data_IF_406650356469
#
_entry.id   IF_406650356469
#
_cell.length_a   1.000
_cell.length_b   1.000
_cell.length_c   1.000
_cell.angle_alpha   90.00
_cell.angle_beta   90.00
_cell.angle_gamma   90.00
#
_symmetry.space_group_name_H-M   'P 1'
#
loop_
_entity.id
_entity.type
_entity.pdbx_description
1 polymer ?
#
# COMPACT_ATOMS: atom_id res chain seq x y z
N UNK A 1 16.74 13.87 -32.63
CA UNK A 1 16.36 14.18 -31.79
C UNK A 1 16.61 13.21 -30.35
N UNK A 2 17.79 14.04 -29.17
CA UNK A 2 17.48 13.50 -27.67
C UNK A 2 16.17 12.96 -26.85
N UNK A 3 16.55 12.06 -26.86
CA UNK A 3 15.00 11.68 -25.60
C UNK A 3 15.39 12.06 -24.44
N UNK A 4 15.07 13.18 -23.90
CA UNK A 4 15.17 13.68 -21.87
C UNK A 4 15.17 12.67 -21.18
N UNK A 5 15.95 12.62 -19.96
CA UNK A 5 16.10 11.83 -19.57
C UNK A 5 14.46 11.47 -18.72
N UNK A 6 13.88 10.76 -18.62
CA UNK A 6 12.57 10.57 -17.81
C UNK A 6 13.01 10.76 -16.48
N UNK A 7 12.20 12.21 -15.39
CA UNK A 7 13.25 12.79 -14.70
C UNK A 7 12.04 12.26 -12.97
N UNK A 8 12.19 11.09 -12.81
CA UNK A 8 11.77 10.73 -12.15
C UNK A 8 12.46 10.90 -10.38
N UNK A 9 11.42 11.37 -9.89
CA UNK A 9 11.77 11.69 -8.35
C UNK A 9 11.50 10.52 -7.36
N UNK A 10 13.33 10.66 -6.78
CA UNK A 10 12.59 9.24 -5.55
C UNK A 10 11.82 10.15 -4.42
N UNK A 11 10.89 9.67 -3.53
CA UNK A 11 10.30 10.76 -2.32
C UNK A 11 10.87 9.61 -1.48
N UNK A 12 11.40 10.99 -0.02
CA UNK A 12 11.34 10.29 0.99
C UNK A 12 10.15 9.27 1.43
N UNK A 13 9.88 8.46 2.59
CA UNK A 13 8.88 7.94 2.86
C UNK A 13 8.76 8.25 4.45
N UNK A 14 7.98 9.34 4.48
CA UNK A 14 7.82 10.10 6.21
C UNK A 14 7.06 9.27 6.95
N UNK A 15 7.29 8.11 6.80
CA UNK A 15 6.02 7.61 8.34
C UNK A 15 6.08 8.44 9.38
N UNK A 16 4.88 9.33 9.69
CA UNK A 16 4.63 9.76 10.73
C UNK A 16 3.88 8.47 11.77
N UNK A 17 4.94 8.64 12.83
CA UNK A 17 3.78 7.60 14.07
C UNK A 17 2.74 8.18 14.37
N UNK A 18 2.55 9.20 14.29
CA UNK A 18 1.26 9.71 14.37
C UNK A 18 0.32 10.01 12.84
N UNK A 19 0.53 9.34 11.93
CA UNK A 19 -0.61 8.87 11.14
C UNK A 19 -1.49 7.87 11.39
N UNK A 20 -2.92 8.57 10.91
CA UNK A 20 -4.13 7.83 11.23
C UNK A 20 -4.50 8.15 10.33
N UNK A 21 -4.96 7.02 9.15
CA UNK A 21 -5.95 7.06 8.30
C UNK A 21 -7.18 6.90 8.72
N UNK A 22 -7.72 8.22 7.91
CA UNK A 22 -9.09 8.78 8.11
C UNK A 22 -10.35 7.63 7.97
N UNK A 23 -11.21 7.42 8.67
CA UNK A 23 -12.38 6.44 8.23
C UNK A 23 -12.83 6.12 7.13
N UNK A 24 -12.87 7.48 6.24
CA UNK A 24 -12.82 7.03 4.11
C UNK A 24 -11.65 6.48 4.07
N UNK A 25 -10.14 6.65 3.89
CA UNK A 25 -8.93 5.48 3.53
C UNK A 25 -9.33 4.38 4.06
N UNK A 26 -9.68 4.30 5.07
CA UNK A 26 -10.07 2.95 6.00
C UNK A 26 -10.83 2.31 5.11
N UNK A 27 -12.22 2.73 4.75
CA UNK A 27 -13.29 2.06 4.52
C UNK A 27 -12.99 2.20 2.90
N UNK A 28 -12.30 2.65 2.32
CA UNK A 28 -11.68 2.67 0.74
C UNK A 28 -10.97 1.12 0.94
N UNK A 29 -9.64 1.14 1.63
CA UNK A 29 -9.16 -0.01 1.71
C UNK A 29 -9.33 -1.20 2.04
N UNK A 30 -11.02 -0.97 3.46
CA UNK A 30 -11.42 -2.47 3.82
C UNK A 30 -12.42 -2.95 2.17
N UNK A 31 -13.16 -1.82 1.27
CA UNK A 31 -13.56 -2.46 0.23
C UNK A 31 -12.24 -3.00 -0.79
N UNK A 32 -11.05 -2.21 -1.23
CA UNK A 32 -10.18 -2.86 -1.78
C UNK A 32 -9.89 -4.12 -1.18
N UNK A 33 -9.78 -4.31 -0.02
CA UNK A 33 -9.15 -6.02 0.18
C UNK A 33 -10.24 -6.76 0.20
N UNK A 34 -11.58 -6.38 -0.33
CA UNK A 34 -12.83 -7.59 -0.67
C UNK A 34 -13.42 -7.77 0.83
N UNK A 35 -12.99 -7.06 2.03
CA UNK A 35 -14.38 -7.06 3.10
C UNK A 35 -15.34 -6.85 2.73
N UNK A 36 -16.37 -7.92 3.31
CA UNK A 36 -17.35 -7.53 3.97
C UNK A 36 -18.35 -6.92 4.93
N UNK A 37 -18.38 -5.74 5.12
CA UNK A 37 -19.06 -5.21 6.72
C UNK A 37 -20.87 -5.65 6.93
N UNK A 38 -21.39 -6.03 8.06
CA UNK A 38 -20.77 -5.64 9.15
C UNK A 38 -19.72 -7.33 9.32
N UNK A 39 -20.31 -8.13 8.52
CA UNK A 39 -19.35 -9.79 8.35
C UNK A 39 -18.09 -9.80 9.10
N UNK A 40 -17.03 -8.96 8.23
CA UNK A 40 -15.93 -8.88 8.89
C UNK A 40 -15.85 -7.48 9.57
N UNK A 41 -16.35 -7.04 10.61
CA UNK A 41 -15.79 -5.71 11.20
C UNK A 41 -15.12 -5.97 12.05
N UNK A 42 -14.14 -7.49 12.71
CA UNK A 42 -13.48 -7.91 13.29
C UNK A 42 -12.27 -7.81 12.66
N UNK A 43 -12.41 -7.83 11.34
CA UNK A 43 -11.06 -7.60 10.63
C UNK A 43 -10.18 -6.26 10.05
N UNK A 44 -11.63 -4.98 10.52
CA UNK A 44 -11.13 -4.04 9.70
C UNK A 44 -9.98 -3.09 10.57
N UNK A 45 -9.38 -3.86 11.49
CA UNK A 45 -7.78 -3.29 11.85
C UNK A 45 -6.73 -4.02 11.05
N UNK A 46 -7.16 -4.82 10.12
CA UNK A 46 -6.12 -5.14 8.94
C UNK A 46 -5.91 -4.10 8.09
N UNK A 47 -6.72 -4.05 7.92
CA UNK A 47 -7.24 -2.54 6.79
C UNK A 47 -5.83 -1.19 7.22
N UNK A 48 -6.26 -1.14 8.55
CA UNK A 48 -5.50 0.24 8.88
C UNK A 48 -4.28 -0.68 9.23
N UNK A 49 -3.94 -1.42 9.64
CA UNK A 49 -2.27 -1.77 9.75
C UNK A 49 -1.70 -1.79 8.52
N UNK A 50 -2.76 -1.92 7.28
CA UNK A 50 -2.25 -2.08 6.16
C UNK A 50 -1.55 -0.71 5.46
N UNK A 51 -2.78 0.05 6.03
CA UNK A 51 -2.79 1.64 5.56
C UNK A 51 -1.35 2.56 6.33
N UNK A 52 -1.00 1.64 7.74
CA UNK A 52 0.37 2.65 8.36
C UNK A 52 1.37 1.46 8.46
N UNK A 53 0.99 0.55 7.71
CA UNK A 53 2.49 -0.71 7.62
C UNK A 53 3.86 0.36 6.52
N UNK A 54 5.18 0.53 6.79
CA UNK A 54 5.87 1.31 6.29
C UNK A 54 6.40 -0.12 4.95
N UNK A 55 6.79 0.44 4.32
CA UNK A 55 7.46 0.26 2.94
C UNK A 55 8.63 -0.51 3.34
N UNK A 56 8.18 -2.06 3.12
CA UNK A 56 9.37 -2.87 3.13
C UNK A 56 10.68 -2.67 2.66
N UNK A 57 11.67 -3.01 3.11
CA UNK A 57 12.86 -2.90 2.82
C UNK A 57 12.93 -2.68 1.75
N UNK A 58 14.36 -1.55 1.26
CA UNK A 58 14.55 -0.92 -0.79
C UNK A 58 13.37 -0.40 -0.78
N UNK A 59 11.72 -0.49 -0.78
CA UNK A 59 11.25 0.12 -1.43
C UNK A 59 11.51 1.56 -1.15
N UNK A 60 10.97 2.25 -2.33
CA UNK A 60 10.18 3.57 -1.84
C UNK A 60 9.86 3.96 -2.76
N UNK A 61 8.86 4.94 -2.88
CA UNK A 61 7.87 5.89 -3.90
C UNK A 61 8.72 6.70 -4.46
N UNK A 62 8.05 6.75 -6.01
CA UNK A 62 8.67 7.17 -6.95
C UNK A 62 7.63 8.48 -7.67
N UNK A 63 7.57 8.87 -8.34
CA UNK A 63 7.31 10.09 -8.62
C UNK A 63 7.63 10.33 -10.30
N UNK A 64 6.49 9.60 -11.17
CA UNK A 64 6.81 10.35 -13.22
C UNK A 64 6.56 11.06 -13.29
N UNK A 65 7.22 11.75 -14.51
CA UNK A 65 6.89 13.17 -15.02
C UNK A 65 5.35 13.84 -15.16
N UNK A 66 4.81 12.59 -15.05
CA UNK A 66 3.28 12.72 -14.86
C UNK A 66 2.46 13.16 -13.98
N UNK A 67 3.06 13.18 -12.72
CA UNK A 67 3.02 13.47 -11.10
C UNK A 67 2.44 12.19 -10.72
N UNK A 68 2.38 10.63 -11.23
CA UNK A 68 2.01 9.01 -10.85
C UNK A 68 2.70 8.97 -9.61
N UNK A 69 2.60 8.27 -8.50
CA UNK A 69 3.37 7.51 -7.40
C UNK A 69 3.35 6.35 -7.80
N UNK A 70 4.51 5.60 -7.63
CA UNK A 70 4.55 4.34 -8.36
C UNK A 70 6.09 3.93 -7.40
N UNK A 71 5.99 2.27 -6.62
CA UNK A 71 7.28 2.06 -5.89
C UNK A 71 8.50 1.26 -6.66
N UNK A 72 9.41 1.44 -5.70
CA UNK A 72 10.81 0.84 -6.69
C UNK A 72 11.53 0.30 -5.86
N UNK A 73 11.62 -0.56 -5.83
CA UNK A 73 12.73 -1.62 -4.72
C UNK A 73 13.95 -1.45 -5.32
N UNK A 74 14.58 -0.96 -4.51
CA UNK A 74 16.46 -0.22 -5.33
C UNK A 74 17.23 -1.68 -4.98
N UNK A 75 16.66 -2.91 -4.38
CA UNK A 75 17.46 -3.97 -4.58
C UNK A 75 17.23 -4.98 -5.59
N UNK A 76 15.83 -5.29 -5.70
CA UNK A 76 15.84 -6.41 -6.92
C UNK A 76 15.64 -5.23 -7.92
N UNK A 77 15.41 -4.28 -8.38
CA UNK A 77 14.75 -3.45 -10.03
C UNK A 77 13.74 -3.49 -9.82
N UNK A 78 12.77 -4.07 -9.10
CA UNK A 78 11.24 -4.11 -9.66
C UNK A 78 10.60 -2.69 -9.43
N UNK A 79 9.82 -2.73 -9.90
CA UNK A 79 8.84 -1.26 -9.85
C UNK A 79 7.24 -2.34 -9.48
N UNK A 80 6.36 -1.24 -9.02
CA UNK A 80 5.08 -1.97 -9.22
C UNK A 80 4.41 -0.32 -8.24
N UNK A 81 2.91 -0.27 -8.79
CA UNK A 81 1.66 0.63 -8.99
C UNK A 81 1.42 0.74 -7.49
N UNK A 82 0.96 -0.76 -7.33
CA UNK A 82 0.23 -0.87 -5.52
C UNK A 82 1.40 -0.66 -4.44
N UNK A 83 1.08 -0.63 -3.19
CA UNK A 83 2.08 -0.36 -2.64
C UNK A 83 2.23 -2.34 -2.23
N UNK A 84 3.86 -2.54 -2.37
CA UNK A 84 4.15 -3.22 -1.85
C UNK A 84 3.35 -4.60 -0.54
N UNK A 85 3.10 -3.82 0.16
CA UNK A 85 2.33 -4.56 1.27
C UNK A 85 1.51 -4.75 0.95
N UNK A 86 0.63 -4.25 0.08
CA UNK A 86 -1.07 -4.36 0.06
C UNK A 86 -1.59 -6.10 -0.42
N UNK A 87 -0.64 -6.93 -1.01
CA UNK A 87 -0.86 -8.41 -1.51
C UNK A 87 -0.54 -9.40 -0.26
N UNK A 88 0.34 -8.64 0.58
CA UNK A 88 0.27 -9.10 2.22
C UNK A 88 -1.04 -8.97 2.89
N UNK A 89 -1.16 -7.70 3.33
CA UNK A 89 -2.91 -7.26 3.87
C UNK A 89 -3.90 -8.61 3.56
N UNK A 90 -4.14 -8.06 2.15
CA UNK A 90 -4.93 -8.86 0.96
C UNK A 90 -4.96 -10.63 1.82
N UNK A 91 -3.76 -11.38 1.56
CA UNK A 91 -3.35 -12.77 2.27
C UNK A 91 -3.78 -12.64 3.37
N UNK A 92 -3.17 -11.73 4.53
CA UNK A 92 -3.63 -12.07 5.83
C UNK A 92 -4.83 -11.99 6.10
N UNK A 93 -5.97 -10.90 5.43
CA UNK A 93 -7.21 -11.15 5.79
C UNK A 93 -7.75 -12.43 5.17
N UNK A 94 -7.50 -13.03 3.83
CA UNK A 94 -7.96 -13.85 3.28
C UNK A 94 -7.67 -14.83 4.39
N UNK A 95 -6.22 -15.72 4.81
CA UNK A 95 -6.24 -16.20 5.80
C UNK A 95 -7.25 -15.91 7.69
N UNK A 96 -7.64 -15.09 7.68
CA UNK A 96 -8.06 -15.04 8.92
C UNK A 96 -9.47 -15.60 8.45
N UNK A 97 -10.27 -15.10 7.53
CA UNK A 97 -11.58 -15.26 7.10
C UNK A 97 -11.94 -16.76 6.59
N UNK A 98 -10.60 -17.18 6.35
CA UNK A 98 -10.86 -19.01 6.36
C UNK A 98 -11.02 -19.77 7.76
N UNK A 99 -10.06 -18.94 8.43
CA UNK A 99 -10.12 -19.85 9.41
C UNK A 99 -11.90 -19.17 10.48
N UNK A 100 -12.03 -18.30 10.26
CA UNK A 100 -13.63 -18.32 10.57
C UNK A 100 -14.92 -18.84 10.12
N UNK A 101 -14.96 -20.00 9.60
CA UNK A 101 -15.75 -20.75 8.41
C UNK A 101 -15.42 -21.66 9.02
#
# INVERSE_FOLDING_TARGET
MAILPTNNVVLEEEIDDKFEPSEEELMEYVRWLGMSLPEDQDLVWIAREGLKAPLPAYWKPCRTDDDEIYYFNFMSGDSVWEHPCDEYYRCVQQEFHLEFI
#
